data_IF_129096986498
#
_entry.id   IF_129096986498
#
_cell.length_a   1.000
_cell.length_b   1.000
_cell.length_c   1.000
_cell.angle_alpha   90.00
_cell.angle_beta   90.00
_cell.angle_gamma   90.00
#
_symmetry.space_group_name_H-M   'P 1'
#
loop_
_entity.id
_entity.type
_entity.pdbx_description
1 polymer ?
#
# COMPACT_ATOMS: atom_id res chain seq x y z
N UNK A 1 -1.18 5.77 27.71
CA UNK A 1 -2.04 5.77 26.37
C UNK A 1 -2.07 7.15 25.84
N UNK A 2 -1.32 7.16 24.92
CA UNK A 2 -1.34 8.55 23.93
C UNK A 2 -1.15 8.73 22.48
N UNK A 3 -1.55 7.60 22.01
CA UNK A 3 -1.97 7.85 20.54
C UNK A 3 -3.34 8.27 19.95
N UNK A 4 -4.41 7.52 20.94
CA UNK A 4 -5.54 7.37 20.41
C UNK A 4 -6.19 6.41 19.47
N UNK A 5 -4.76 4.93 19.72
CA UNK A 5 -5.74 3.58 19.43
C UNK A 5 -6.43 3.02 20.37
N UNK A 6 -7.47 2.43 19.88
CA UNK A 6 -7.93 1.31 20.49
C UNK A 6 -7.00 0.08 20.40
N UNK A 7 -6.87 -0.65 21.50
CA UNK A 7 -6.55 -2.35 20.92
C UNK A 7 -6.91 -3.49 21.75
N UNK A 8 -7.39 -4.38 21.22
CA UNK A 8 -8.36 -5.31 21.60
C UNK A 8 -7.61 -6.61 21.74
N UNK A 9 -7.23 -7.85 22.65
CA UNK A 9 -6.84 -8.59 22.44
C UNK A 9 -7.51 -9.80 23.21
N UNK A 10 -7.66 -11.29 22.60
CA UNK A 10 -7.92 -12.26 23.49
C UNK A 10 -6.48 -13.04 24.31
N UNK A 11 -5.41 -12.95 24.17
CA UNK A 11 -4.33 -13.11 24.58
C UNK A 11 -3.44 -14.24 23.19
N UNK A 12 -4.18 -14.32 22.14
CA UNK A 12 -3.60 -14.88 20.83
C UNK A 12 -3.40 -13.92 19.80
N UNK A 13 -3.94 -12.79 19.62
CA UNK A 13 -4.01 -12.14 18.52
C UNK A 13 -4.04 -10.77 18.55
N UNK A 14 -3.72 -9.36 17.83
CA UNK A 14 -4.47 -8.12 18.65
C UNK A 14 -4.91 -7.54 17.47
N UNK A 15 -6.39 -7.31 17.77
CA UNK A 15 -6.86 -6.06 17.08
C UNK A 15 -6.25 -4.94 17.35
N UNK A 16 -6.07 -3.66 16.52
CA UNK A 16 -5.70 -1.95 16.61
C UNK A 16 -6.45 -1.87 15.57
N UNK A 17 -7.31 -0.50 16.04
CA UNK A 17 -8.28 0.39 15.71
C UNK A 17 -7.78 1.83 15.62
N UNK A 18 -7.07 2.57 14.81
CA UNK A 18 -6.02 3.75 15.06
C UNK A 18 -7.57 5.15 14.31
N UNK A 19 -7.02 6.42 15.17
CA UNK A 19 -8.03 7.13 14.63
C UNK A 19 -8.24 7.60 13.68
N UNK A 20 -7.44 7.30 12.43
CA UNK A 20 -7.32 7.19 10.89
C UNK A 20 -8.68 6.62 10.64
N UNK A 21 -9.20 5.45 10.87
CA UNK A 21 -10.00 4.37 10.47
C UNK A 21 -9.37 3.27 10.50
N UNK A 22 -7.97 3.38 10.50
CA UNK A 22 -7.06 2.18 9.76
C UNK A 22 -7.28 1.03 11.11
N UNK A 23 -7.27 -0.19 11.03
CA UNK A 23 -7.57 -1.29 11.24
C UNK A 23 -6.22 -2.23 11.06
N UNK A 24 -5.80 -2.75 12.47
CA UNK A 24 -4.99 -3.52 11.78
C UNK A 24 -5.02 -5.11 12.65
N UNK A 25 -4.84 -6.64 12.32
CA UNK A 25 -5.63 -7.22 13.02
C UNK A 25 -3.83 -8.25 12.69
N UNK A 26 -3.13 -8.66 13.90
CA UNK A 26 -2.14 -9.75 14.13
C UNK A 26 -2.43 -11.27 14.85
N UNK A 27 -1.88 -12.30 14.69
CA UNK A 27 -2.28 -13.62 15.47
C UNK A 27 -1.36 -13.81 15.52
N UNK A 28 -0.91 -14.00 17.02
CA UNK A 28 0.12 -14.56 17.46
C UNK A 28 0.03 -16.32 17.29
N UNK A 29 -0.57 -16.48 17.00
CA UNK A 29 -0.04 -17.69 16.20
C UNK A 29 0.68 -17.62 15.09
N UNK A 30 2.28 -18.05 15.39
CA UNK A 30 3.22 -18.29 14.81
C UNK A 30 3.19 -19.43 14.30
N UNK A 31 2.82 -20.19 12.88
CA UNK A 31 2.81 -21.75 12.48
C UNK A 31 4.47 -22.12 12.26
N UNK A 32 4.92 -23.28 12.33
CA UNK A 32 5.94 -23.68 11.40
C UNK A 32 5.29 -24.14 10.69
N UNK A 33 5.40 -23.88 9.17
CA UNK A 33 5.25 -24.54 8.40
C UNK A 33 4.81 -23.65 6.90
N UNK A 34 5.29 -24.20 5.79
CA UNK A 34 5.04 -23.68 4.42
C UNK A 34 3.15 -23.56 4.14
N UNK A 35 3.05 -22.59 3.41
CA UNK A 35 1.49 -21.91 2.60
C UNK A 35 1.94 -22.07 1.02
N UNK A 36 1.28 -23.40 0.43
CA UNK A 36 1.63 -23.30 -0.72
C UNK A 36 0.03 -23.31 -1.98
N UNK A 37 -0.30 -21.95 -1.36
CA UNK A 37 -1.39 -21.58 -2.75
C UNK A 37 -1.16 -21.30 -4.14
N UNK A 38 -1.37 -21.43 -4.98
CA UNK A 38 -1.49 -20.81 -6.52
C UNK A 38 -2.19 -19.49 -6.09
N UNK A 39 -2.25 -18.77 -7.16
CA UNK A 39 -2.44 -17.49 -7.19
C UNK A 39 -3.92 -17.32 -7.17
N UNK A 40 -4.69 -18.51 -8.06
CA UNK A 40 -6.08 -18.41 -7.54
C UNK A 40 -6.76 -18.82 -6.05
N UNK A 41 -6.38 -19.66 -5.82
CA UNK A 41 -6.33 -20.07 -4.32
C UNK A 41 -5.88 -18.99 -3.08
N UNK A 42 -5.44 -18.22 -3.64
CA UNK A 42 -4.43 -16.73 -2.38
C UNK A 42 -5.87 -16.05 -2.61
N UNK A 43 -6.30 -16.04 -4.13
CA UNK A 43 -7.03 -14.72 -4.29
C UNK A 43 -8.97 -15.12 -3.72
N UNK A 44 -8.98 -16.65 -4.03
CA UNK A 44 -10.45 -16.75 -3.64
C UNK A 44 -10.01 -16.89 -1.29
N UNK A 45 -9.04 -17.44 -0.83
CA UNK A 45 -9.21 -17.36 0.27
C UNK A 45 -9.17 -15.88 0.93
N UNK A 46 -8.66 -14.91 0.45
CA UNK A 46 -8.61 -13.54 0.89
C UNK A 46 -9.91 -13.20 0.20
N UNK A 47 -10.69 -12.79 -0.94
CA UNK A 47 -11.96 -12.59 -1.24
C UNK A 47 -12.88 -13.01 0.07
N UNK A 48 -12.91 -14.40 0.37
CA UNK A 48 -13.74 -15.43 1.35
C UNK A 48 -13.41 -14.68 2.88
N UNK A 49 -11.99 -14.53 3.48
CA UNK A 49 -11.52 -13.66 4.45
C UNK A 49 -12.51 -12.22 4.68
N UNK A 50 -12.36 -11.26 3.80
CA UNK A 50 -12.69 -10.49 3.72
C UNK A 50 -14.42 -10.14 3.87
N UNK A 51 -15.00 -10.80 2.53
CA UNK A 51 -16.39 -11.14 2.84
C UNK A 51 -16.52 -11.05 4.45
N UNK A 52 -16.39 -12.13 4.78
CA UNK A 52 -16.69 -12.18 6.98
C UNK A 52 -15.97 -11.13 7.31
N UNK A 53 -15.61 -10.67 7.36
CA UNK A 53 -14.24 -9.52 7.93
C UNK A 53 -14.66 -8.03 7.42
N UNK A 54 -15.47 -7.39 7.13
CA UNK A 54 -16.01 -6.24 6.73
C UNK A 54 -16.27 -5.95 5.47
N UNK A 55 -16.30 -6.89 4.89
CA UNK A 55 -16.79 -7.16 3.87
C UNK A 55 -15.87 -6.67 2.71
N UNK A 56 -16.58 -6.50 1.34
CA UNK A 56 -15.78 -5.80 -0.01
C UNK A 56 -15.84 -4.42 -0.26
N UNK A 57 -15.17 -3.49 0.14
CA UNK A 57 -15.34 -2.06 -0.30
C UNK A 57 -15.68 -1.16 -1.37
N UNK A 58 -15.38 -2.69 -2.87
CA UNK A 58 -15.78 -1.79 -4.06
C UNK A 58 -14.62 -1.32 -4.57
N UNK A 59 -14.50 -1.47 -5.89
CA UNK A 59 -13.86 -0.74 -6.98
C UNK A 59 -12.04 -0.93 -6.26
N UNK A 60 -11.92 -2.04 -5.68
CA UNK A 60 -10.37 -2.26 -5.51
C UNK A 60 -9.65 -3.54 -6.36
N UNK A 61 -8.58 -3.73 -7.02
CA UNK A 61 -7.82 -4.51 -7.78
C UNK A 61 -6.69 -4.88 -7.01
N UNK A 62 -6.17 -6.32 -6.66
CA UNK A 62 -4.58 -6.72 -6.43
C UNK A 62 -3.77 -6.23 -7.11
N UNK A 63 -3.06 -5.80 -6.31
CA UNK A 63 -1.52 -5.04 -6.85
C UNK A 63 -0.34 -5.49 -6.58
N UNK A 64 0.09 -6.14 -5.49
CA UNK A 64 0.72 -7.08 -4.85
C UNK A 64 0.96 -7.92 -4.51
N UNK A 65 1.48 -9.42 -4.76
CA UNK A 65 1.53 -10.57 -4.26
C UNK A 65 2.82 -10.82 -3.52
N UNK A 66 3.05 -10.98 -2.30
CA UNK A 66 4.10 -11.62 -1.89
C UNK A 66 3.65 -13.17 -1.34
N UNK A 67 5.15 -13.87 -1.92
CA UNK A 67 5.15 -15.31 -1.97
C UNK A 67 6.72 -15.24 -1.16
N UNK A 68 6.36 -15.78 0.45
CA UNK A 68 7.76 -16.00 0.62
C UNK A 68 7.85 -17.50 0.98
N UNK A 69 8.58 -18.64 -0.08
CA UNK A 69 8.28 -20.03 0.24
C UNK A 69 8.76 -20.41 1.48
N UNK A 70 7.79 -21.19 1.92
CA UNK A 70 8.18 -21.71 3.47
C UNK A 70 7.90 -20.83 4.90
N UNK A 71 7.20 -19.50 4.39
CA UNK A 71 6.86 -18.86 5.35
C UNK A 71 5.81 -18.26 5.20
N UNK A 72 5.39 -17.02 4.13
CA UNK A 72 3.78 -16.78 4.63
C UNK A 72 3.41 -16.30 2.91
N UNK A 73 2.69 -16.09 2.69
CA UNK A 73 1.60 -15.76 0.83
C UNK A 73 0.78 -14.46 1.15
N UNK A 74 0.88 -13.41 1.00
CA UNK A 74 0.05 -12.35 0.93
C UNK A 74 -0.48 -11.89 -0.50
N UNK A 75 -1.88 -10.77 0.13
CA UNK A 75 -2.16 -10.19 -1.29
C UNK A 75 -2.56 -8.75 -0.73
N UNK A 76 -2.24 -8.09 -1.53
CA UNK A 76 -2.21 -6.33 -1.20
C UNK A 76 -3.59 -5.87 -2.19
N UNK A 77 -4.29 -5.06 -2.07
CA UNK A 77 -5.58 -4.35 -2.54
C UNK A 77 -5.67 -2.80 -2.53
N UNK A 78 -5.70 -2.08 -3.69
CA UNK A 78 -6.15 -0.81 -3.81
C UNK A 78 -7.08 -0.25 -4.27
N UNK A 79 -7.48 0.71 -3.90
CA UNK A 79 -8.41 1.40 -4.52
C UNK A 79 -8.13 2.14 -6.17
N UNK A 80 -9.24 2.27 -6.71
CA UNK A 80 -8.79 3.23 -8.17
C UNK A 80 -9.57 4.25 -8.06
N UNK A 81 -9.21 5.58 -8.63
CA UNK A 81 -10.38 6.40 -8.79
C UNK A 81 -9.75 7.29 -10.23
N UNK A 82 -10.34 7.10 -11.50
CA UNK A 82 -10.00 7.79 -12.97
C UNK A 82 -9.30 6.49 -13.40
N UNK A 83 -8.81 5.38 -13.28
CA UNK A 83 -7.97 4.60 -13.80
C UNK A 83 -6.51 4.42 -13.52
N UNK A 84 -6.78 5.26 -12.23
CA UNK A 84 -5.14 5.45 -11.14
C UNK A 84 -5.63 4.60 -10.08
N UNK A 85 -4.23 4.14 -9.70
CA UNK A 85 -4.39 3.22 -8.37
C UNK A 85 -3.90 4.25 -7.10
N UNK A 86 -5.16 3.98 -5.72
CA UNK A 86 -4.62 4.72 -4.73
C UNK A 86 -3.84 4.37 -3.87
N UNK A 87 -2.55 4.84 -3.51
CA UNK A 87 -1.40 4.35 -2.51
C UNK A 87 -1.60 5.36 -1.56
N UNK A 88 -0.71 5.20 -0.30
CA UNK A 88 -0.11 6.12 0.88
C UNK A 88 0.32 5.05 1.94
N UNK A 89 0.38 5.78 2.70
CA UNK A 89 0.80 5.06 4.42
C UNK A 89 -0.24 4.30 4.67
N UNK A 90 0.08 2.77 4.62
CA UNK A 90 -0.74 2.00 4.99
C UNK A 90 -2.76 2.07 4.44
N UNK A 91 -2.43 2.46 2.85
CA UNK A 91 -3.85 2.84 2.66
C UNK A 91 -3.84 1.15 1.55
N UNK A 92 -5.03 0.39 1.39
CA UNK A 92 -5.61 -0.22 0.96
C UNK A 92 -5.84 -1.06 1.85
N UNK A 93 -5.58 -2.49 1.18
CA UNK A 93 -6.01 -3.92 2.25
C UNK A 93 -5.03 -4.30 1.94
N UNK A 94 -4.05 -5.45 3.04
CA UNK A 94 -3.07 -6.03 2.45
C UNK A 94 -3.93 -7.80 3.71
N UNK A 95 -3.81 -8.61 3.36
CA UNK A 95 -3.69 -10.30 3.69
C UNK A 95 -2.53 -10.80 4.11
N UNK A 96 -2.29 -11.36 4.88
CA UNK A 96 -1.28 -12.34 4.48
C UNK A 96 -1.68 -13.34 5.47
N UNK A 97 -1.42 -14.92 4.74
CA UNK A 97 -1.38 -16.41 5.52
C UNK A 97 0.33 -16.61 5.53
N UNK A 98 -0.02 -17.81 6.86
CA UNK A 98 0.61 -18.17 7.54
C UNK A 98 -0.13 -20.03 7.71
N UNK A 99 0.67 -20.87 7.59
CA UNK A 99 -0.85 -22.25 7.58
C UNK A 99 -1.67 -22.24 7.21
N UNK A 100 -2.11 -21.66 6.07
CA UNK A 100 -3.31 -21.59 5.44
C UNK A 100 -4.80 -20.91 6.51
N UNK A 101 -4.34 -20.24 7.15
CA UNK A 101 -4.56 -19.23 8.48
C UNK A 101 -3.91 -17.64 8.22
N UNK A 102 -5.32 -16.91 7.87
CA UNK A 102 -4.63 -15.24 8.22
C UNK A 102 -4.11 -14.81 9.83
N UNK A 103 -2.70 -14.58 9.29
CA UNK A 103 -1.48 -13.89 10.22
C UNK A 103 -1.45 -12.94 10.15
N UNK A 104 -1.49 -11.68 9.25
CA UNK A 104 -1.95 -10.37 9.14
C UNK A 104 -2.66 -10.13 8.62
N UNK A 105 -3.65 -9.18 9.32
CA UNK A 105 -4.52 -8.24 8.55
C UNK A 105 -4.78 -6.65 8.55
N UNK A 106 -4.61 -5.83 7.38
CA UNK A 106 -4.87 -4.54 7.37
C UNK A 106 -5.29 -4.17 6.68
N UNK A 107 -6.42 -3.04 7.11
CA UNK A 107 -7.69 -2.27 6.09
C UNK A 107 -7.44 -0.84 6.66
N UNK A 108 -7.52 -0.11 5.34
CA UNK A 108 -6.91 1.73 5.68
C UNK A 108 -7.78 1.67 4.48
N UNK A 109 -8.98 2.00 4.41
CA UNK A 109 -9.74 2.70 3.26
C UNK A 109 -9.42 4.29 2.82
N UNK A 110 -9.35 4.30 1.78
CA UNK A 110 -9.47 5.60 1.26
C UNK A 110 -10.84 6.39 0.74
N UNK A 111 -11.11 6.60 1.25
CA UNK A 111 -12.89 7.11 1.48
C UNK A 111 -12.46 8.22 0.60
N UNK A 112 -12.18 8.44 -0.58
CA UNK A 112 -12.16 9.85 -1.56
C UNK A 112 -14.02 10.44 -1.18
N UNK A 113 -13.74 11.39 -0.69
CA UNK A 113 -15.38 11.84 -0.64
C UNK A 113 -14.96 12.37 -2.54
N UNK A 114 -16.11 11.83 -3.66
CA UNK A 114 -16.48 12.23 -4.44
C UNK A 114 -15.95 13.87 -4.81
N UNK A 115 -16.16 15.05 -3.99
CA UNK A 115 -16.17 16.77 -4.25
C UNK A 115 -14.67 16.67 -4.16
N UNK A 116 -13.70 15.41 -3.11
CA UNK A 116 -12.09 16.21 -2.99
C UNK A 116 -11.43 16.06 -4.15
N UNK A 117 -11.94 15.81 -5.18
CA UNK A 117 -10.58 15.89 -6.39
C UNK A 117 -11.10 17.41 -6.39
N UNK A 118 -10.04 18.22 -6.99
CA UNK A 118 -10.05 19.82 -7.53
C UNK A 118 -10.01 19.09 -8.94
N UNK A 119 -11.04 19.52 -9.47
CA UNK A 119 -11.49 19.27 -10.83
C UNK A 119 -10.45 19.13 -11.48
N UNK A 120 -9.28 20.05 -11.46
CA UNK A 120 -7.92 19.73 -12.27
C UNK A 120 -6.60 20.29 -11.40
N UNK A 121 -5.83 19.13 -11.75
CA UNK A 121 -4.46 19.04 -10.54
C UNK A 121 -3.52 19.14 -11.38
N UNK A 122 -2.54 19.89 -11.76
CA UNK A 122 -1.06 20.40 -12.51
C UNK A 122 -0.16 18.98 -12.19
N UNK A 123 0.09 18.41 -13.20
CA UNK A 123 0.59 17.49 -13.48
C UNK A 123 1.96 17.40 -15.10
N UNK A 124 3.13 17.39 -13.87
CA UNK A 124 4.41 17.87 -14.94
C UNK A 124 5.22 16.38 -15.40
N UNK A 125 5.46 16.39 -16.34
CA UNK A 125 6.60 14.97 -16.97
C UNK A 125 7.17 14.77 -15.89
N UNK A 126 7.63 13.46 -15.43
CA UNK A 126 8.71 13.47 -14.04
C UNK A 126 10.31 13.80 -14.71
N UNK A 127 10.25 14.19 -16.14
CA UNK A 127 11.94 14.57 -16.79
C UNK A 127 11.69 16.15 -16.26
N UNK A 128 10.62 17.17 -16.02
CA UNK A 128 10.67 18.43 -15.66
C UNK A 128 11.24 18.87 -14.21
N UNK A 129 10.67 17.30 -13.25
CA UNK A 129 11.76 17.43 -11.96
C UNK A 129 13.06 17.06 -11.70
N UNK A 130 13.18 15.78 -12.84
CA UNK A 130 14.27 15.73 -12.32
C UNK A 130 15.60 16.76 -13.16
N UNK A 131 14.85 17.61 -14.07
CA UNK A 131 16.08 18.47 -14.70
C UNK A 131 15.98 19.67 -13.70
N UNK A 132 15.51 19.58 -12.96
CA UNK A 132 15.18 20.90 -11.70
C UNK A 132 15.19 20.97 -10.67
N UNK A 133 15.84 21.98 -9.72
CA UNK A 133 16.56 21.88 -8.19
C UNK A 133 15.05 21.27 -7.14
N UNK A 134 14.39 20.54 -7.85
CA UNK A 134 13.51 19.76 -7.07
C UNK A 134 13.90 18.49 -5.99
N UNK A 135 13.66 18.31 -5.12
CA UNK A 135 13.99 17.20 -4.43
C UNK A 135 14.31 16.19 -5.01
N UNK A 136 13.10 15.61 -6.00
CA UNK A 136 13.52 14.09 -6.77
C UNK A 136 14.08 14.91 -7.81
N UNK A 137 14.57 15.81 -8.25
CA UNK A 137 15.98 16.00 -9.06
C UNK A 137 17.38 16.03 -8.28
N UNK A 138 16.85 16.73 -7.07
CA UNK A 138 18.22 16.15 -6.07
C UNK A 138 18.83 15.06 -5.55
N UNK A 139 17.39 13.89 -5.34
CA UNK A 139 17.47 12.86 -4.66
C UNK A 139 17.64 11.79 -6.27
N UNK A 140 17.65 12.23 -7.28
CA UNK A 140 17.67 10.98 -8.38
C UNK A 140 19.42 11.58 -8.88
N UNK A 141 19.44 12.78 -8.59
CA UNK A 141 21.26 12.73 -9.26
C UNK A 141 22.07 12.28 -8.31
N UNK A 142 21.79 11.96 -6.74
CA UNK A 142 23.21 11.20 -6.03
C UNK A 142 23.08 9.67 -6.53
N UNK A 143 23.98 9.20 -6.31
CA UNK A 143 24.62 7.42 -6.18
C UNK A 143 23.84 7.13 -7.71
N UNK A 144 23.78 7.76 -8.65
CA UNK A 144 23.57 7.35 -10.15
C UNK A 144 22.30 6.19 -10.09
N UNK A 145 21.36 6.53 -9.77
CA UNK A 145 19.94 5.85 -9.49
C UNK A 145 19.67 5.34 -10.47
N UNK A 146 19.48 4.24 -11.05
CA UNK A 146 18.31 3.39 -11.58
C UNK A 146 17.42 3.56 -12.02
N UNK A 147 15.91 4.22 -12.50
CA UNK A 147 14.65 4.28 -12.80
C UNK A 147 14.55 3.31 -13.26
N UNK A 148 13.97 2.01 -12.54
CA UNK A 148 13.43 0.76 -13.55
C UNK A 148 12.35 0.96 -14.14
N UNK A 149 11.24 1.62 -13.49
CA UNK A 149 9.47 1.88 -13.52
C UNK A 149 8.98 3.17 -13.51
N UNK A 150 8.34 2.91 -13.94
CA UNK A 150 7.57 4.76 -13.34
C UNK A 150 6.08 4.64 -14.16
N UNK A 151 5.09 4.82 -13.02
CA UNK A 151 3.54 5.04 -12.90
C UNK A 151 2.96 6.08 -12.83
N UNK A 152 1.83 6.08 -13.11
CA UNK A 152 0.96 7.52 -12.26
C UNK A 152 -0.11 7.05 -11.22
N UNK A 153 -0.12 7.82 -10.30
CA UNK A 153 -0.60 7.27 -9.31
C UNK A 153 -1.56 8.76 -8.29
N UNK A 154 -2.22 8.28 -7.17
CA UNK A 154 -2.97 8.93 -6.52
C UNK A 154 -1.91 8.33 -5.14
N UNK A 155 -1.60 9.36 -4.42
CA UNK A 155 -1.23 8.70 -3.00
C UNK A 155 -2.02 9.94 -1.80
N UNK A 156 -3.03 9.15 -1.01
CA UNK A 156 -3.57 9.47 -0.39
C UNK A 156 -2.83 9.89 1.38
N UNK A 157 -3.34 11.34 1.46
CA UNK A 157 -2.42 11.96 2.73
C UNK A 157 -3.27 12.96 3.31
N UNK A 158 -3.76 12.90 4.58
CA UNK A 158 -4.35 13.93 5.44
C UNK A 158 -5.79 13.79 4.22
N UNK A 159 -6.69 13.10 4.20
CA UNK A 159 -7.63 12.81 3.62
C UNK A 159 -8.42 13.53 2.14
N UNK A 160 -6.55 13.68 1.43
CA UNK A 160 -6.66 14.00 0.20
C UNK A 160 -5.74 13.34 -0.62
N UNK A 161 -6.53 13.37 -2.38
CA UNK A 161 -5.55 12.70 -2.91
C UNK A 161 -4.24 13.48 -3.84
N UNK A 162 -3.37 13.57 -3.81
CA UNK A 162 -2.05 13.81 -4.36
C UNK A 162 -1.60 13.36 -5.67
N UNK A 163 -1.64 13.73 -6.63
CA UNK A 163 -1.00 13.07 -7.87
C UNK A 163 0.37 13.24 -7.87
N UNK A 164 0.55 11.77 -7.85
CA UNK A 164 2.25 11.65 -7.83
C UNK A 164 2.64 10.63 -9.06
N UNK A 165 4.22 10.38 -9.05
CA UNK A 165 4.55 9.57 -10.02
C UNK A 165 5.37 8.34 -9.05
N UNK A 166 4.92 7.46 -9.42
CA UNK A 166 5.99 6.08 -8.35
C UNK A 166 6.94 6.07 -8.94
N UNK A 167 8.04 6.23 -8.76
CA UNK A 167 9.04 5.63 -9.57
C UNK A 167 10.36 4.30 -8.99
N UNK A 168 10.28 3.20 -9.28
CA UNK A 168 11.26 2.48 -8.69
C UNK A 168 12.26 2.57 -9.08
N UNK A 169 13.19 2.82 -8.36
CA UNK A 169 14.92 2.59 -8.38
C UNK A 169 15.22 1.71 -7.28
N UNK A 170 15.85 0.83 -7.70
CA UNK A 170 16.84 -0.76 -7.04
C UNK A 170 15.71 -0.94 -6.09
N UNK A 171 15.85 -1.05 -4.72
CA UNK A 171 14.69 -2.20 -4.58
C UNK A 171 13.88 -0.65 -3.43
N UNK A 172 13.22 0.53 -4.11
CA UNK A 172 12.83 1.59 -3.21
C UNK A 172 11.90 2.17 -4.21
N UNK A 173 10.33 2.56 -4.09
CA UNK A 173 9.75 2.85 -4.56
C UNK A 173 9.59 4.49 -3.89
N UNK A 174 9.64 5.43 -4.98
CA UNK A 174 9.64 6.64 -4.38
C UNK A 174 8.01 7.52 -4.88
N UNK A 175 7.47 8.02 -4.05
CA UNK A 175 6.13 9.09 -4.10
C UNK A 175 6.83 10.05 -4.86
N UNK A 176 6.77 10.99 -5.65
CA UNK A 176 6.48 12.13 -6.12
C UNK A 176 5.73 12.71 -6.76
N UNK A 177 5.31 14.09 -5.61
CA UNK A 177 4.32 15.02 -6.01
C UNK A 177 4.53 15.35 -7.72
N UNK A 178 3.47 15.06 -8.58
CA UNK A 178 3.86 15.08 -9.84
C UNK A 178 3.66 17.25 -9.91
N UNK A 179 3.21 17.53 -9.47
CA UNK A 179 2.82 19.20 -9.68
C UNK A 179 4.34 20.11 -9.28
N UNK A 180 5.13 19.27 -8.74
CA UNK A 180 6.33 20.25 -8.34
C UNK A 180 7.65 19.18 -7.56
N UNK A 181 7.58 18.29 -7.27
CA UNK A 181 8.67 17.36 -7.34
C UNK A 181 8.88 16.93 -5.96
N UNK A 182 8.20 17.53 -5.02
CA UNK A 182 8.61 16.95 -3.94
C UNK A 182 8.46 15.27 -3.51
N UNK A 183 9.05 14.64 -2.66
CA UNK A 183 9.37 13.90 -2.11
C UNK A 183 8.07 13.19 -1.26
N UNK A 184 7.10 12.34 -1.39
CA UNK A 184 6.32 12.61 -0.52
C UNK A 184 6.52 11.00 0.75
N UNK A 185 6.93 10.11 0.12
CA UNK A 185 7.56 8.79 0.48
C UNK A 185 8.29 8.26 -0.06
N UNK A 186 9.71 6.96 0.50
CA UNK A 186 10.16 6.31 -0.08
C UNK A 186 10.10 5.53 0.96
N UNK A 187 9.13 3.83 0.25
CA UNK A 187 8.77 2.75 0.67
C UNK A 187 10.39 1.86 -0.05
N UNK A 188 11.12 1.16 1.12
CA UNK A 188 11.91 0.15 0.62
C UNK A 188 11.13 -0.91 0.38
N UNK A 189 11.22 -1.57 -1.13
CA UNK A 189 10.81 -3.08 -0.70
C UNK A 189 11.62 -4.32 -0.17
N UNK A 190 11.07 -4.52 0.71
CA UNK A 190 12.09 -5.55 1.37
C UNK A 190 11.76 -7.34 1.30
N UNK A 191 12.46 -7.57 -0.72
CA UNK A 191 12.65 -9.13 -0.84
C UNK A 191 11.95 -8.91 -2.25
N UNK A 192 12.91 -9.70 -3.18
CA UNK A 192 12.60 -10.25 -4.19
C UNK A 192 14.04 -10.23 -5.36
N UNK A 193 14.77 -10.87 -5.13
CA UNK A 193 15.77 -10.93 -6.24
C UNK A 193 15.25 -12.34 -7.43
#
# INVERSE_FOLDING_TARGET
>A
EADGTETYTDGFGALRIFPSGALEYTSGKQGQGAVFWDQPQLMLATIDFLVAHGGWPGNMLPVYLSNRPGESVGLEFCSFLKGLPITGENVGIAVEFQQDQVSDYQRHLALAAEEAVEIYAEIKPLAWHLASDSQAGQFFAEGNKHISDLALAFYWQQDRLIPVWRVWTGNQVVHVAASDGRILQIKIQLGGQ
#
